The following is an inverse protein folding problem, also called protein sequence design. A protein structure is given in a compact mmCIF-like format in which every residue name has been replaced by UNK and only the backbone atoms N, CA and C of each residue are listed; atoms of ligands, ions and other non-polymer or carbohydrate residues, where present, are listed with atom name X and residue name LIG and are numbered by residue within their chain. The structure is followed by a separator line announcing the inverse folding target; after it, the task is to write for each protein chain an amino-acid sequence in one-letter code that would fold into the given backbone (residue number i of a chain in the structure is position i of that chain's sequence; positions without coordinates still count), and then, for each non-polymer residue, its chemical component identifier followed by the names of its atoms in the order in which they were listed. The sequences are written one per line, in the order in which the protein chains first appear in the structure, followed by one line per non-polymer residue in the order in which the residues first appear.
data_IF_249994970257
#
_entry.id   IF_249994970257
#
_cell.length_a   1.000
_cell.length_b   1.000
_cell.length_c   1.000
_cell.angle_alpha   90.00
_cell.angle_beta   90.00
_cell.angle_gamma   90.00
#
_symmetry.space_group_name_H-M   'P 1'
#
loop_
_entity.id
_entity.type
_entity.pdbx_description
1 polymer ?
#
# COMPACT_ATOMS: atom_id res chain seq x y z
N UNK A 1 -9.67 34.46 -24.55
CA UNK A 1 -10.12 34.22 -23.18
C UNK A 1 -10.12 32.81 -22.93
N UNK A 2 -10.55 32.36 -24.19
CA UNK A 2 -11.35 30.74 -23.46
C UNK A 2 -10.13 29.88 -23.34
N UNK A 3 -9.05 30.23 -23.95
CA UNK A 3 -7.37 29.55 -24.06
C UNK A 3 -7.30 29.16 -22.63
N UNK A 4 -7.38 30.08 -21.91
CA UNK A 4 -6.89 30.43 -20.63
C UNK A 4 -7.76 29.37 -19.37
N UNK A 5 -8.88 29.56 -19.61
CA UNK A 5 -9.37 28.56 -18.99
C UNK A 5 -9.23 26.89 -19.36
N UNK A 6 -9.08 26.71 -20.63
CA UNK A 6 -9.07 25.45 -20.97
C UNK A 6 -7.44 25.25 -20.39
N UNK A 7 -6.42 25.95 -20.71
CA UNK A 7 -5.42 25.38 -19.98
C UNK A 7 -5.34 25.84 -18.29
N UNK A 8 -6.56 26.03 -17.80
CA UNK A 8 -6.55 25.91 -16.64
C UNK A 8 -7.37 24.81 -15.97
N UNK A 9 -8.44 24.80 -16.80
CA UNK A 9 -9.26 23.53 -16.53
C UNK A 9 -8.14 21.87 -16.59
N UNK A 10 -7.35 22.09 -17.69
CA UNK A 10 -6.34 20.71 -17.85
C UNK A 10 -5.46 20.92 -16.95
N UNK A 11 -4.69 21.61 -16.48
CA UNK A 11 -3.65 21.66 -15.43
C UNK A 11 -4.38 21.11 -13.93
N UNK A 12 -6.00 21.86 -13.81
CA UNK A 12 -6.39 20.82 -12.78
C UNK A 12 -6.49 19.06 -12.60
N UNK A 13 -6.78 18.80 -13.92
CA UNK A 13 -7.32 17.45 -14.06
C UNK A 13 -5.66 16.75 -13.86
N UNK A 14 -5.04 17.93 -14.36
CA UNK A 14 -3.04 16.84 -14.48
C UNK A 14 -3.20 16.49 -12.75
N UNK A 15 -3.01 17.75 -12.32
CA UNK A 15 -3.01 17.65 -10.49
C UNK A 15 -3.67 16.83 -9.60
N UNK A 16 -5.15 16.36 -10.06
CA UNK A 16 -5.95 15.35 -9.50
C UNK A 16 -5.51 13.75 -9.94
N UNK A 17 -5.54 13.99 -10.94
CA UNK A 17 -5.00 12.20 -11.58
C UNK A 17 -3.47 11.79 -11.23
N UNK A 18 -2.46 12.98 -10.73
CA UNK A 18 -0.92 12.97 -10.86
C UNK A 18 -1.04 12.38 -9.05
N UNK A 19 -2.18 13.51 -8.22
CA UNK A 19 -2.43 13.37 -6.56
C UNK A 19 -2.91 11.61 -6.63
N UNK A 20 -3.72 11.12 -7.26
CA UNK A 20 -4.31 9.77 -7.23
C UNK A 20 -3.02 8.61 -7.54
N UNK A 21 -2.23 9.15 -8.81
CA UNK A 21 -1.72 8.25 -8.72
C UNK A 21 -0.30 8.11 -7.72
N UNK A 22 0.12 9.41 -6.98
CA UNK A 22 1.12 9.12 -6.10
C UNK A 22 0.23 8.64 -4.75
N UNK A 23 -1.03 8.24 -4.14
CA UNK A 23 -1.47 8.06 -3.10
C UNK A 23 -1.27 6.23 -3.99
N UNK A 24 -1.69 6.05 -4.73
CA UNK A 24 -1.65 4.73 -4.86
C UNK A 24 -0.47 4.31 -5.64
N UNK A 25 0.59 4.99 -5.56
CA UNK A 25 2.25 4.19 -5.44
C UNK A 25 2.72 4.20 -3.83
N UNK A 26 2.82 5.30 -2.84
CA UNK A 26 2.94 4.98 -1.67
C UNK A 26 2.25 3.93 -1.06
N UNK A 27 0.40 3.55 -1.24
CA UNK A 27 0.42 2.53 -0.88
C UNK A 27 1.17 1.16 -0.85
N UNK A 28 1.22 1.50 -2.55
CA UNK A 28 2.07 -0.05 -3.11
C UNK A 28 3.57 0.20 -2.15
N UNK A 29 4.01 0.93 -1.72
CA UNK A 29 5.62 1.26 -1.49
C UNK A 29 5.22 0.51 0.30
N UNK A 30 4.10 0.73 0.72
CA UNK A 30 3.34 0.14 1.93
C UNK A 30 3.92 -0.56 2.11
N UNK A 31 3.04 -2.02 1.19
CA UNK A 31 2.49 -3.33 0.76
C UNK A 31 4.18 -4.06 0.46
N UNK A 32 4.85 -3.63 -0.25
CA UNK A 32 6.39 -4.07 -0.41
C UNK A 32 7.29 -4.10 0.44
N UNK A 33 7.06 -2.88 1.68
CA UNK A 33 8.09 -2.50 2.74
C UNK A 33 7.09 -3.62 4.04
N UNK A 34 6.05 -4.02 3.95
CA UNK A 34 5.70 -4.86 4.74
C UNK A 34 5.73 -6.35 4.28
N UNK A 35 6.07 -6.69 3.42
CA UNK A 35 6.22 -7.87 2.43
C UNK A 35 8.05 -8.07 2.88
N UNK A 36 8.66 -7.44 2.50
CA UNK A 36 10.45 -7.57 2.94
C UNK A 36 10.58 -7.41 4.26
N UNK A 37 9.84 -7.30 5.27
CA UNK A 37 9.74 -7.65 7.39
C UNK A 37 9.60 -8.73 7.40
N UNK A 38 8.66 -9.45 6.37
CA UNK A 38 8.08 -11.02 6.55
C UNK A 38 9.00 -11.96 6.92
N UNK A 39 8.80 -13.15 8.13
CA UNK A 39 9.58 -13.59 8.33
C UNK A 39 8.92 -14.93 8.06
N UNK A 40 9.35 -15.95 7.44
CA UNK A 40 8.71 -17.17 7.38
C UNK A 40 9.11 -18.29 8.46
N UNK A 41 8.61 -19.18 8.98
CA UNK A 41 8.83 -20.11 10.43
C UNK A 41 9.18 -21.38 9.55
N UNK A 42 9.60 -22.29 9.39
CA UNK A 42 9.68 -23.34 8.42
C UNK A 42 9.11 -24.56 9.48
N UNK A 43 8.94 -24.03 11.14
CA UNK A 43 8.44 -25.54 12.15
C UNK A 43 7.01 -25.46 12.18
N UNK A 44 6.54 -24.28 11.85
CA UNK A 44 4.94 -24.30 11.99
C UNK A 44 4.25 -23.92 10.53
N UNK A 45 5.03 -23.47 9.35
CA UNK A 45 4.89 -23.63 8.11
C UNK A 45 3.93 -21.93 8.18
N UNK A 46 4.21 -21.05 9.00
CA UNK A 46 3.72 -19.80 8.98
C UNK A 46 4.76 -18.65 8.81
N UNK A 47 4.09 -17.48 8.47
CA UNK A 47 4.45 -15.96 7.86
C UNK A 47 4.34 -15.05 9.46
N UNK A 48 5.02 -15.08 10.00
CA UNK A 48 5.10 -14.15 10.95
C UNK A 48 6.07 -12.52 10.82
N UNK A 49 5.29 -11.66 11.42
CA UNK A 49 5.23 -9.97 11.53
C UNK A 49 6.41 -9.81 12.56
N UNK A 50 7.43 -9.14 12.77
CA UNK A 50 8.10 -8.98 13.84
C UNK A 50 7.86 -7.49 14.34
N UNK A 51 7.14 -6.75 13.59
CA UNK A 51 6.87 -5.44 14.61
C UNK A 51 5.39 -5.50 15.11
N UNK A 52 4.81 -6.36 13.98
CA UNK A 52 3.16 -6.51 15.15
C UNK A 52 2.78 -7.58 15.73
N UNK A 53 3.70 -8.74 15.72
CA UNK A 53 3.72 -9.81 16.20
C UNK A 53 2.75 -10.92 15.43
N UNK A 54 1.94 -10.38 14.87
CA UNK A 54 0.91 -11.46 13.73
C UNK A 54 1.61 -12.67 13.23
N UNK A 55 1.09 -13.36 12.86
CA UNK A 55 1.07 -15.17 12.33
C UNK A 55 0.17 -14.95 11.42
N UNK A 56 0.46 -15.68 10.48
CA UNK A 56 -0.37 -16.05 9.38
C UNK A 56 -0.07 -17.63 8.81
N UNK A 57 -0.64 -18.45 7.88
CA UNK A 57 -0.14 -19.78 7.33
C UNK A 57 0.27 -19.02 6.47
N UNK A 58 1.86 -19.84 5.64
CA UNK A 58 2.32 -19.77 4.95
C UNK A 58 1.60 -19.95 3.03
N UNK A 59 -0.01 -19.59 3.50
CA UNK A 59 -0.56 -19.40 2.13
C UNK A 59 -0.60 -18.41 1.72
N UNK A 60 -0.82 -17.99 0.00
CA UNK A 60 -0.73 -16.93 -0.81
C UNK A 60 -2.14 -15.89 -0.22
N UNK A 61 -3.03 -16.32 0.09
CA UNK A 61 -4.66 -16.15 0.55
C UNK A 61 -3.93 -14.97 1.72
N UNK A 62 -3.60 -15.75 3.05
CA UNK A 62 -3.55 -15.47 4.38
C UNK A 62 -2.65 -14.49 3.72
N UNK A 63 -1.28 -14.46 3.34
CA UNK A 63 -0.04 -13.69 3.43
C UNK A 63 -0.74 -12.21 2.77
N UNK A 64 -1.35 -12.37 1.67
CA UNK A 64 -1.72 -11.12 0.96
C UNK A 64 -3.24 -10.61 1.93
N UNK A 65 -3.92 -11.03 2.60
CA UNK A 65 -4.40 -10.49 4.27
C UNK A 65 -4.33 -9.46 5.02
N UNK A 66 -2.67 -10.20 5.40
CA UNK A 66 -1.86 -9.84 6.43
C UNK A 66 -0.80 -8.58 6.01
N UNK A 67 -0.85 -8.37 4.24
CA UNK A 67 -0.18 -7.18 4.18
C UNK A 67 -1.40 -6.06 3.73
N UNK A 68 -2.63 -6.34 3.32
CA UNK A 68 -3.83 -5.60 2.97
C UNK A 68 -4.20 -4.91 4.61
N UNK A 69 -4.23 -5.52 5.34
CA UNK A 69 -4.37 -5.21 7.04
C UNK A 69 -3.01 -4.43 7.29
N UNK A 70 -2.43 -5.15 7.64
CA UNK A 70 -1.14 -3.91 7.89
C UNK A 70 -0.43 -2.45 6.81
N UNK A 71 -1.02 -2.93 6.02
CA UNK A 71 -0.87 -1.60 4.83
C UNK A 71 -1.98 -0.61 4.77
N UNK A 72 -2.65 -1.04 5.33
CA UNK A 72 -4.08 -0.54 5.54
C UNK A 72 -4.18 0.41 7.32
N UNK A 73 -3.72 -0.39 7.96
CA UNK A 73 -3.35 0.35 9.56
C UNK A 73 -2.42 1.73 9.52
N UNK A 74 -1.05 1.17 8.55
CA UNK A 74 -0.22 1.85 8.53
C UNK A 74 -0.53 3.70 8.31
N UNK A 75 -1.59 3.66 6.98
CA UNK A 75 -2.23 4.56 6.83
C UNK A 75 -3.38 5.26 7.12
N UNK A 76 -3.77 4.84 8.43
CA UNK A 76 -4.91 5.11 9.04
C UNK A 76 -4.17 5.97 9.99
N UNK A 77 -2.93 6.02 10.34
CA UNK A 77 -1.87 6.72 11.73
C UNK A 77 -1.36 7.89 11.09
N UNK A 78 -1.44 7.69 9.85
CA UNK A 78 -1.15 9.46 9.22
C UNK A 78 -2.19 9.96 9.21
#
# INVERSE_FOLDING_TARGET
MAMIWFLFFSSKREKEELTRVEREAAKTKLRIDVYHRLRYVESDHVVFDPITGREVPAERACINKLIEALADESNNVS
#
